data_IF_772982436429
#
_entry.id   IF_772982436429
#
_cell.length_a   1.000
_cell.length_b   1.000
_cell.length_c   1.000
_cell.angle_alpha   90.00
_cell.angle_beta   90.00
_cell.angle_gamma   90.00
#
_symmetry.space_group_name_H-M   'P 1'
#
loop_
_entity.id
_entity.type
_entity.pdbx_description
1 polymer ?
#
# COMPACT_ATOMS: atom_id res chain seq x y z
N UNK A 1 -13.24 -16.84 2.48
CA UNK A 1 -13.66 -16.03 0.94
C UNK A 1 -12.48 -15.42 0.58
N UNK A 2 -11.76 -16.08 -0.82
CA UNK A 2 -10.99 -15.50 -1.24
C UNK A 2 -11.17 -14.60 -1.99
N UNK A 3 -10.68 -13.27 -2.69
CA UNK A 3 -10.62 -12.51 -3.54
C UNK A 3 -9.56 -12.39 -4.33
N UNK A 4 -9.75 -12.69 -5.66
CA UNK A 4 -8.69 -12.96 -6.27
C UNK A 4 -8.34 -11.12 -7.15
N UNK A 5 -7.13 -11.12 -7.81
CA UNK A 5 -6.99 -9.95 -8.77
C UNK A 5 -7.42 -9.41 -10.19
N UNK A 6 -8.25 -10.47 -10.16
CA UNK A 6 -9.09 -10.63 -12.14
C UNK A 6 -10.26 -10.15 -11.26
N UNK A 7 -10.86 -9.76 -9.78
CA UNK A 7 -12.19 -9.36 -9.31
C UNK A 7 -12.95 -11.34 -9.09
N UNK A 8 -12.82 -11.91 -9.04
CA UNK A 8 -13.38 -13.23 -8.80
C UNK A 8 -13.57 -13.45 -7.26
N UNK A 9 -14.48 -14.37 -6.87
CA UNK A 9 -14.46 -14.79 -5.73
C UNK A 9 -14.78 -15.95 -5.32
N UNK A 10 -14.27 -16.72 -4.23
CA UNK A 10 -13.89 -17.96 -4.29
C UNK A 10 -14.47 -17.97 -2.48
N UNK A 11 -15.32 -19.30 -2.74
CA UNK A 11 -15.62 -19.61 -1.19
C UNK A 11 -15.56 -21.18 -0.61
N UNK A 12 -14.15 -21.22 0.15
CA UNK A 12 -14.17 -22.66 0.64
C UNK A 12 -14.40 -22.73 2.05
N UNK A 13 -14.65 -23.82 2.94
CA UNK A 13 -14.43 -24.02 4.19
C UNK A 13 -13.34 -24.84 4.72
N UNK A 14 -12.67 -24.49 5.92
CA UNK A 14 -11.38 -24.81 6.47
C UNK A 14 -12.27 -25.39 7.82
N UNK A 15 -11.11 -26.17 8.31
CA UNK A 15 -11.37 -26.67 9.89
C UNK A 15 -10.42 -25.61 10.82
N UNK A 16 -10.23 -25.62 11.64
CA UNK A 16 -9.68 -23.97 12.80
C UNK A 16 -8.42 -24.86 12.68
N UNK A 17 -7.95 -26.52 12.48
CA UNK A 17 -6.81 -26.98 13.05
C UNK A 17 -5.89 -27.07 11.47
N UNK A 18 -6.46 -26.67 10.11
CA UNK A 18 -6.24 -26.76 8.95
C UNK A 18 -4.51 -25.62 9.21
N UNK A 19 -3.76 -26.22 8.36
CA UNK A 19 -2.63 -25.16 8.24
C UNK A 19 -2.92 -23.76 7.08
N UNK A 20 -2.30 -22.61 7.68
CA UNK A 20 -1.97 -21.67 6.56
C UNK A 20 -1.64 -22.19 5.60
N UNK A 21 -1.03 -23.20 5.51
CA UNK A 21 0.15 -23.69 4.12
C UNK A 21 -1.45 -24.39 3.11
N UNK A 22 -2.19 -24.81 3.50
CA UNK A 22 -3.57 -25.62 3.11
C UNK A 22 -4.15 -24.09 2.24
N UNK A 23 -4.51 -23.10 2.96
CA UNK A 23 -4.79 -21.85 2.37
C UNK A 23 -3.86 -21.41 0.97
N UNK A 24 -2.52 -21.57 1.63
CA UNK A 24 -1.83 -21.01 0.03
C UNK A 24 -2.42 -22.02 -0.91
N UNK A 25 -1.94 -23.15 -0.70
CA UNK A 25 -2.13 -24.91 -1.69
C UNK A 25 -3.62 -24.08 -2.34
N UNK A 26 -4.47 -23.83 -1.48
CA UNK A 26 -6.07 -23.46 -2.39
C UNK A 26 -5.49 -22.56 -3.00
N UNK A 27 -5.58 -20.75 -2.76
CA UNK A 27 -4.92 -20.09 -3.35
C UNK A 27 -4.54 -20.51 -4.87
N UNK A 28 -3.29 -20.85 -4.67
CA UNK A 28 -2.57 -21.75 -5.90
C UNK A 28 -2.91 -22.14 -6.60
N UNK A 29 -3.66 -23.16 -6.35
CA UNK A 29 -4.39 -23.80 -7.01
C UNK A 29 -5.91 -23.59 -8.09
N UNK A 30 -6.55 -22.49 -7.31
CA UNK A 30 -7.38 -21.03 -8.26
C UNK A 30 -6.97 -20.32 -8.84
N UNK A 31 -5.74 -19.94 -8.74
CA UNK A 31 -5.47 -18.65 -9.48
C UNK A 31 -4.05 -18.65 -10.12
N UNK A 32 -3.36 -20.14 -10.04
CA UNK A 32 -2.24 -20.66 -10.79
C UNK A 32 -1.30 -19.45 -10.61
N UNK A 33 -0.87 -19.02 -9.46
CA UNK A 33 -0.16 -17.90 -9.30
C UNK A 33 1.09 -18.42 -8.92
N UNK A 34 2.42 -18.19 -9.31
CA UNK A 34 3.56 -18.71 -8.06
C UNK A 34 3.69 -18.31 -7.18
N UNK A 35 3.61 -16.39 -6.83
CA UNK A 35 4.34 -15.70 -6.20
C UNK A 35 3.10 -14.55 -5.61
N UNK A 36 2.09 -14.70 -4.64
CA UNK A 36 1.50 -13.83 -4.14
C UNK A 36 1.36 -13.36 -2.66
N UNK A 37 0.58 -12.33 -2.35
CA UNK A 37 0.67 -11.69 -0.76
C UNK A 37 -1.09 -12.40 -0.91
N UNK A 38 -0.95 -13.05 1.40
CA UNK A 38 -2.44 -12.67 1.23
C UNK A 38 -2.67 -11.51 2.39
N UNK A 39 -4.11 -10.96 2.77
CA UNK A 39 -4.41 -9.50 3.35
C UNK A 39 -5.55 -9.78 3.79
N UNK A 40 -6.20 -9.35 4.98
CA UNK A 40 -7.40 -8.90 5.13
C UNK A 40 -7.67 -7.68 4.91
N UNK A 41 -9.00 -7.35 4.88
CA UNK A 41 -9.51 -5.91 5.08
C UNK A 41 -9.23 -5.06 6.10
N UNK A 42 -9.69 -5.34 7.00
CA UNK A 42 -9.87 -4.34 8.31
C UNK A 42 -9.56 -4.66 9.55
N UNK A 43 -8.68 -4.83 10.62
CA UNK A 43 -6.92 -3.95 10.07
C UNK A 43 -6.23 -4.95 9.03
N UNK A 44 -6.10 -4.46 7.96
CA UNK A 44 -5.38 -4.59 7.23
C UNK A 44 -4.04 -5.65 7.79
N UNK A 45 -4.19 -6.55 7.50
CA UNK A 45 -3.39 -7.88 7.89
C UNK A 45 -2.39 -8.42 7.17
N UNK A 46 -1.52 -8.53 6.92
CA UNK A 46 -0.59 -9.50 5.81
C UNK A 46 -0.59 -10.90 6.23
N UNK A 47 -0.93 -12.03 5.55
CA UNK A 47 -1.18 -13.22 6.08
C UNK A 47 -0.01 -13.68 5.35
N UNK A 48 1.12 -14.43 5.92
CA UNK A 48 2.44 -14.82 5.45
C UNK A 48 1.86 -16.43 5.69
N UNK A 49 2.95 -17.51 4.56
CA UNK A 49 2.80 -18.08 4.31
C UNK A 49 3.56 -19.18 5.65
N UNK A 50 2.51 -20.13 6.66
CA UNK A 50 3.10 -20.65 7.68
C UNK A 50 2.39 -22.04 7.63
N UNK A 51 3.07 -22.38 8.61
CA UNK A 51 2.49 -24.37 8.89
C UNK A 51 1.89 -23.77 10.20
N UNK A 52 1.43 -22.89 11.09
CA UNK A 52 0.60 -22.53 12.22
C UNK A 52 -0.87 -23.10 11.33
N UNK A 53 -1.57 -23.32 12.35
CA UNK A 53 -3.40 -23.74 12.38
C UNK A 53 -4.00 -22.25 12.41
N UNK A 54 -4.60 -22.29 11.06
CA UNK A 54 -5.60 -21.14 11.11
C UNK A 54 -6.16 -20.40 12.11
N UNK A 55 -6.57 -20.83 13.25
CA UNK A 55 -7.06 -20.39 14.48
C UNK A 55 -5.61 -19.88 15.27
N UNK A 56 -4.54 -19.89 14.70
CA UNK A 56 -3.40 -19.39 15.81
C UNK A 56 -2.66 -18.28 14.76
N UNK A 57 -2.93 -18.32 13.77
CA UNK A 57 -2.80 -17.33 12.70
C UNK A 57 -3.71 -16.34 12.63
N UNK A 58 -4.26 -16.73 13.67
CA UNK A 58 -5.66 -15.65 13.81
C UNK A 58 -6.75 -15.04 12.57
N UNK A 59 -7.13 -16.48 12.31
CA UNK A 59 -8.49 -16.90 11.49
C UNK A 59 -9.29 -17.47 12.53
N UNK A 60 -10.07 -16.35 13.20
CA UNK A 60 -11.26 -17.17 14.06
C UNK A 60 -12.52 -16.44 14.18
N UNK A 61 -13.03 -16.22 12.87
CA UNK A 61 -14.42 -15.90 12.29
C UNK A 61 -14.93 -16.80 11.48
N UNK A 62 -16.07 -17.13 11.59
CA UNK A 62 -16.69 -17.76 11.28
C UNK A 62 -17.00 -17.58 9.33
N UNK A 63 -16.64 -16.25 9.46
CA UNK A 63 -16.17 -15.84 7.24
C UNK A 63 -15.46 -14.99 7.68
N UNK A 64 -14.24 -15.06 7.18
CA UNK A 64 -13.30 -14.35 7.08
C UNK A 64 -13.08 -13.85 5.71
N UNK A 65 -12.33 -12.56 5.17
CA UNK A 65 -11.93 -12.21 3.65
C UNK A 65 -10.61 -11.94 3.29
N UNK A 66 -10.28 -12.65 2.92
CA UNK A 66 -8.58 -13.09 2.43
C UNK A 66 -8.59 -12.23 0.88
N UNK A 67 -7.46 -11.33 0.35
CA UNK A 67 -7.43 -10.62 -0.69
C UNK A 67 -6.31 -11.28 -1.23
N UNK A 68 -6.49 -11.80 -2.22
CA UNK A 68 -4.71 -11.91 -2.87
C UNK A 68 -4.35 -10.71 -4.07
N UNK A 69 -3.43 -10.37 -3.45
CA UNK A 69 -2.22 -9.69 -4.13
C UNK A 69 -1.25 -10.47 -5.10
N UNK A 70 -1.06 -9.94 -6.35
CA UNK A 70 -0.02 -10.79 -7.27
C UNK A 70 1.39 -10.31 -6.76
N UNK A 71 2.35 -10.81 -6.35
CA UNK A 71 3.70 -10.17 -6.36
C UNK A 71 4.35 -9.77 -7.45
N UNK A 72 4.41 -8.46 -7.60
CA UNK A 72 5.28 -8.13 -9.14
C UNK A 72 6.61 -8.32 -8.96
N UNK A 73 7.02 -9.37 -9.29
CA UNK A 73 8.29 -9.45 -10.04
C UNK A 73 8.70 -8.04 -10.20
N UNK A 74 10.21 -7.82 -9.78
CA UNK A 74 11.21 -6.18 -10.50
C UNK A 74 10.84 -6.57 -11.47
N UNK A 75 10.07 -5.88 -12.73
CA UNK A 75 10.03 -5.67 -14.13
C UNK A 75 11.85 -5.81 -14.37
N UNK A 76 12.34 -6.76 -14.81
CA UNK A 76 13.51 -6.60 -15.48
C UNK A 76 13.23 -6.21 -16.83
N UNK A 77 14.16 -4.69 -16.69
CA UNK A 77 14.15 -3.65 -18.00
C UNK A 77 14.43 -4.53 -18.79
N UNK A 78 13.29 -4.44 -19.91
CA UNK A 78 13.99 -4.85 -21.57
C UNK A 78 14.86 -4.64 -21.65
N UNK A 79 15.76 -4.67 -22.04
CA UNK A 79 17.35 -4.87 -22.97
C UNK A 79 17.10 -4.06 -24.04
N UNK A 80 16.65 -2.38 -24.05
CA UNK A 80 16.95 -1.94 -25.29
C UNK A 80 18.32 -1.88 -25.53
N UNK A 81 18.69 -2.81 -26.49
CA UNK A 81 20.38 -2.82 -27.33
C UNK A 81 20.08 -0.94 -28.01
N UNK A 82 20.55 -0.49 -27.59
CA UNK A 82 21.26 0.52 -28.50
C UNK A 82 22.73 0.77 -27.87
N UNK A 83 23.92 -0.14 -28.67
CA UNK A 83 24.82 0.76 -29.20
C UNK A 83 25.64 -0.31 -29.40
N UNK A 84 26.29 -0.18 -30.88
CA UNK A 84 27.12 -1.29 -31.32
C UNK A 84 28.30 -0.26 -31.00
N UNK A 85 29.21 -0.05 -30.13
CA UNK A 85 30.34 0.62 -30.29
C UNK A 85 31.49 -0.48 -29.41
N UNK A 86 32.62 -0.99 -30.31
CA UNK A 86 33.67 -2.26 -30.02
C UNK A 86 34.74 -0.94 -29.14
N UNK A 87 34.22 -1.28 -27.78
CA UNK A 87 35.57 -0.67 -26.76
C UNK A 87 36.11 -2.44 -26.04
N UNK A 88 36.81 -3.13 -26.26
CA UNK A 88 37.93 -4.04 -25.67
C UNK A 88 37.97 -4.40 -24.06
N UNK A 89 37.44 -5.50 -23.68
CA UNK A 89 37.87 -5.73 -22.18
C UNK A 89 39.01 -6.32 -22.13
N UNK A 90 39.76 -5.26 -20.93
CA UNK A 90 40.79 -5.95 -20.55
C UNK A 90 40.63 -6.65 -19.06
N UNK A 91 40.94 -7.75 -19.26
CA UNK A 91 40.82 -8.43 -18.02
C UNK A 91 41.55 -8.21 -16.72
N UNK A 92 41.34 -8.01 -15.52
CA UNK A 92 41.74 -8.03 -14.10
C UNK A 92 41.54 -6.27 -13.01
N UNK A 93 40.22 -6.61 -12.34
CA UNK A 93 40.58 -6.31 -10.81
C UNK A 93 39.16 -6.51 -10.20
N UNK A 94 39.37 -7.44 -9.50
CA UNK A 94 38.95 -7.78 -8.44
C UNK A 94 39.46 -6.83 -7.21
N UNK A 95 38.57 -6.56 -6.04
CA UNK A 95 38.17 -5.49 -5.29
C UNK A 95 38.34 -3.80 -5.81
N UNK A 96 37.50 -2.75 -5.07
CA UNK A 96 37.45 -2.62 -3.52
C UNK A 96 36.94 -1.59 -2.98
N UNK A 97 36.58 -1.90 -1.89
CA UNK A 97 36.46 -0.76 -0.81
C UNK A 97 34.84 -0.08 -0.79
N UNK A 98 34.30 -0.38 0.49
CA UNK A 98 33.35 0.46 1.20
C UNK A 98 34.61 1.23 2.07
N UNK A 99 34.65 1.95 2.60
CA UNK A 99 33.65 3.20 2.70
C UNK A 99 33.60 4.81 3.32
N UNK A 100 32.69 5.40 3.86
CA UNK A 100 33.02 7.11 4.52
C UNK A 100 33.31 7.87 3.16
N UNK A 101 32.59 8.62 3.72
CA UNK A 101 32.20 9.77 4.14
C UNK A 101 32.62 11.31 3.46
N UNK A 102 32.01 12.47 2.49
CA UNK A 102 32.25 13.36 3.24
C UNK A 102 31.11 14.49 2.59
N UNK A 103 31.37 15.53 3.50
CA UNK A 103 29.80 16.15 3.76
C UNK A 103 29.30 17.81 3.18
N UNK A 104 28.94 18.28 3.80
CA UNK A 104 28.64 20.06 4.03
C UNK A 104 27.69 20.50 2.87
N UNK A 105 26.82 21.52 3.15
CA UNK A 105 26.25 22.48 4.11
C UNK A 105 24.46 22.70 3.42
N UNK A 106 23.52 22.48 4.86
CA UNK A 106 23.41 23.37 5.49
C UNK A 106 22.42 24.37 4.65
N UNK A 107 21.09 24.23 4.97
CA UNK A 107 20.27 25.56 5.08
C UNK A 107 18.89 25.22 4.18
N UNK A 108 18.00 24.60 4.54
CA UNK A 108 17.39 24.81 6.15
C UNK A 108 16.74 23.39 6.46
N UNK A 109 16.35 23.36 8.05
CA UNK A 109 15.50 22.39 7.87
C UNK A 109 14.06 22.94 7.72
N UNK A 110 13.19 22.00 6.71
CA UNK A 110 12.04 22.54 6.77
C UNK A 110 11.51 22.19 8.32
N UNK A 111 11.03 22.71 8.94
CA UNK A 111 10.67 22.90 10.00
C UNK A 111 9.12 22.18 9.79
N UNK A 112 8.67 21.15 10.77
CA UNK A 112 7.47 20.53 10.55
C UNK A 112 6.46 21.99 9.83
N UNK A 113 5.66 21.80 9.08
CA UNK A 113 4.80 22.61 8.63
C UNK A 113 4.17 22.14 9.48
N UNK A 114 3.14 23.86 10.34
CA UNK A 114 3.34 23.86 11.80
C UNK A 114 2.08 22.91 12.08
N UNK A 115 2.46 21.85 13.05
CA UNK A 115 1.55 21.44 13.90
C UNK A 115 0.29 22.35 14.36
N UNK A 116 -0.29 23.26 13.68
CA UNK A 116 -1.32 23.69 14.25
C UNK A 116 -2.15 22.49 14.91
N UNK A 117 -2.17 22.62 15.86
CA UNK A 117 -3.15 21.51 16.65
C UNK A 117 -4.20 20.85 16.61
N UNK A 118 -4.61 21.08 15.45
CA UNK A 118 -5.80 20.69 14.34
C UNK A 118 -5.40 19.57 14.28
N UNK A 119 -6.47 18.29 14.57
CA UNK A 119 -6.18 16.91 14.17
C UNK A 119 -7.00 17.20 12.74
N UNK A 120 -7.11 17.80 11.68
CA UNK A 120 -6.91 17.77 10.44
C UNK A 120 -6.02 19.17 9.39
N UNK A 121 -5.30 19.19 9.77
CA UNK A 121 -3.93 20.76 9.33
C UNK A 121 -3.96 20.16 7.89
N UNK A 122 -3.45 19.03 7.46
CA UNK A 122 -2.68 18.04 6.07
C UNK A 122 -4.13 18.20 5.55
N UNK A 123 -5.43 17.60 5.53
CA UNK A 123 -6.56 17.96 4.92
C UNK A 123 -7.19 19.40 5.07
N UNK A 124 -7.44 20.38 5.73
CA UNK A 124 -7.65 21.77 5.48
C UNK A 124 -6.97 22.78 4.65
N UNK A 125 -5.51 22.20 4.20
CA UNK A 125 -4.06 22.22 3.83
C UNK A 125 -4.71 22.00 1.93
N UNK A 126 -5.50 21.04 1.99
CA UNK A 126 -5.78 20.25 0.48
C UNK A 126 -7.17 20.47 0.39
N UNK A 127 -7.59 21.07 1.17
CA UNK A 127 -9.10 22.06 1.23
C UNK A 127 -8.87 22.85 0.33
N UNK A 128 -7.86 23.79 0.75
CA UNK A 128 -7.91 25.24 0.70
C UNK A 128 -6.89 25.54 -0.86
N UNK A 129 -6.30 24.37 -1.09
CA UNK A 129 -5.93 24.13 -2.67
C UNK A 129 -6.59 23.71 -3.55
N UNK A 130 -7.65 23.76 -3.32
CA UNK A 130 -8.87 23.32 -3.65
C UNK A 130 -9.56 24.07 -3.55
N UNK A 131 -9.71 25.45 -3.26
CA UNK A 131 -10.63 26.53 -3.51
C UNK A 131 -11.16 26.98 -2.53
N UNK A 132 -11.15 25.73 -1.26
CA UNK A 132 -12.15 25.33 -0.25
C UNK A 132 -11.66 26.77 0.98
N UNK A 133 -12.04 27.76 1.14
CA UNK A 133 -11.35 28.97 1.71
C UNK A 133 -11.78 28.72 3.36
N UNK A 134 -13.21 28.42 3.53
CA UNK A 134 -13.89 28.57 4.31
C UNK A 134 -13.36 27.20 5.53
N UNK A 135 -12.32 27.67 6.33
CA UNK A 135 -11.85 26.43 7.58
C UNK A 135 -12.77 26.65 7.92
N UNK A 136 -13.49 27.12 8.96
CA UNK A 136 -14.96 26.65 10.05
C UNK A 136 -15.96 25.66 9.86
N UNK A 137 -16.27 26.13 8.51
CA UNK A 137 -17.35 24.88 7.49
C UNK A 137 -16.23 23.72 7.17
N UNK A 138 -15.02 23.77 6.82
CA UNK A 138 -14.39 22.83 6.38
C UNK A 138 -13.99 21.66 8.01
N UNK A 139 -13.62 22.40 8.51
CA UNK A 139 -13.60 21.91 10.08
C UNK A 139 -14.67 20.75 10.45
N UNK A 140 -16.31 21.60 10.24
CA UNK A 140 -17.38 20.73 10.59
C UNK A 140 -17.62 19.63 9.94
N UNK A 141 -17.16 19.69 8.61
CA UNK A 141 -17.59 18.50 7.64
C UNK A 141 -16.41 17.58 7.93
N UNK A 142 -15.03 18.13 7.90
CA UNK A 142 -14.23 16.94 8.33
C UNK A 142 -14.09 16.32 10.09
N UNK A 143 -15.17 16.80 10.71
CA UNK A 143 -15.24 15.84 11.76
C UNK A 143 -16.37 14.89 12.15
N UNK A 144 -17.54 15.56 11.18
CA UNK A 144 -18.51 14.61 10.66
C UNK A 144 -18.32 13.48 9.57
N UNK A 145 -17.00 13.58 8.89
CA UNK A 145 -16.74 12.54 7.53
C UNK A 145 -15.29 12.09 8.34
N UNK A 146 -15.55 12.23 9.74
CA UNK A 146 -13.82 11.81 10.32
C UNK A 146 -12.50 11.87 9.46
N UNK A 147 -12.61 12.93 8.80
CA UNK A 147 -10.97 13.42 8.00
C UNK A 147 -11.27 12.43 6.51
N UNK A 148 -12.48 12.19 6.08
CA UNK A 148 -12.47 11.19 4.97
C UNK A 148 -12.64 12.74 3.82
N UNK A 149 -11.54 13.04 3.07
CA UNK A 149 -11.22 14.20 2.27
C UNK A 149 -12.26 14.30 0.55
N UNK A 150 -12.26 12.70 0.49
CA UNK A 150 -13.09 12.43 -0.72
C UNK A 150 -14.69 12.86 -0.34
N UNK A 151 -15.06 12.18 0.34
CA UNK A 151 -16.23 13.10 1.15
C UNK A 151 -16.53 14.35 1.54
N UNK A 152 -15.77 15.02 2.15
CA UNK A 152 -15.91 16.26 2.16
C UNK A 152 -15.57 17.36 1.19
N UNK A 153 -14.82 16.66 0.45
CA UNK A 153 -14.92 17.77 -1.58
C UNK A 153 -16.58 17.42 -1.58
N UNK A 154 -16.83 16.55 -1.34
CA UNK A 154 -17.90 15.91 -2.44
C UNK A 154 -19.46 16.74 -2.02
N UNK A 155 -19.18 16.98 -0.49
CA UNK A 155 -20.21 17.64 0.33
C UNK A 155 -20.11 19.00 -0.19
N UNK A 156 -19.15 19.40 -0.16
CA UNK A 156 -18.89 20.98 -0.33
C UNK A 156 -19.21 21.43 -1.62
N UNK A 157 -18.58 20.42 -2.69
CA UNK A 157 -18.65 20.39 -4.22
C UNK A 157 -20.41 21.13 -4.08
N UNK A 158 -21.40 20.50 -3.17
CA UNK A 158 -22.70 20.46 -3.73
C UNK A 158 -23.53 21.97 -2.84
N UNK A 159 -22.83 21.45 -2.11
CA UNK A 159 -22.88 22.97 -1.34
C UNK A 159 -23.02 24.55 -1.90
N UNK A 160 -21.45 24.47 -2.52
CA UNK A 160 -20.99 25.61 -3.81
C UNK A 160 -21.80 25.59 -5.04
N UNK A 161 -22.66 24.66 -5.57
CA UNK A 161 -23.35 24.54 -6.36
C UNK A 161 -24.78 25.57 -6.54
N UNK A 162 -25.01 25.51 -5.08
CA UNK A 162 -26.82 25.50 -4.38
C UNK A 162 -26.69 27.27 -3.67
N UNK A 163 -25.32 28.08 -4.26
CA UNK A 163 -25.55 29.76 -3.80
C UNK A 163 -25.26 30.76 -5.00
#
# INVERSE_FOLDING_TARGET
MVRTPDGSQHARRFAASDSVATLYDFVTSITGLASFLMATNYPRRVILLSTLPLQDAGFRGRQEAVFVEPCKAPTAVPDQAVNDVDMKVDDAAWALFTPDVMPVHALEPVLPTQVDGNKWGAQLHELESMGFVDRDLNVQILEKYQGRLLRVVNYLSELAVET
#
